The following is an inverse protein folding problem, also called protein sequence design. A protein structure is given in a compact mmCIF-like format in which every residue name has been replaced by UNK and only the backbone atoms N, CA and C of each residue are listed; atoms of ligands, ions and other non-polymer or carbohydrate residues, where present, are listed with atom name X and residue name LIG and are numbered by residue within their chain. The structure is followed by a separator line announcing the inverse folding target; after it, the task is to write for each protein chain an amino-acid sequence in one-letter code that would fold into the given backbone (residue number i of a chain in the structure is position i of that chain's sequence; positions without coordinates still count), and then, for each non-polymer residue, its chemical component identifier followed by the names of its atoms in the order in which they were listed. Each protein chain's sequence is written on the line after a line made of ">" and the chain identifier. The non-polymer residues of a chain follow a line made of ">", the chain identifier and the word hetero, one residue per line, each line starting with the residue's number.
data_IF_184065435591
#
_entry.id   IF_184065435591
#
_cell.length_a   1.000
_cell.length_b   1.000
_cell.length_c   1.000
_cell.angle_alpha   90.00
_cell.angle_beta   90.00
_cell.angle_gamma   90.00
#
_symmetry.space_group_name_H-M   'P 1'
#
loop_
_entity.id
_entity.type
_entity.pdbx_description
1 polymer ?
#
# COMPACT_ATOMS: atom_id res chain seq x y z
N UNK A 1 -2.11 14.28 -37.90
CA UNK A 1 -1.20 13.15 -37.52
C UNK A 1 -1.94 12.96 -36.03
N UNK A 2 -2.99 12.14 -35.73
CA UNK A 2 -3.81 11.20 -35.24
C UNK A 2 -2.82 10.39 -34.37
N UNK A 3 -2.99 11.21 -32.73
CA UNK A 3 -2.23 9.91 -31.39
C UNK A 3 -2.74 8.80 -32.13
N UNK A 4 -1.84 7.59 -31.96
CA UNK A 4 -2.39 6.15 -31.81
C UNK A 4 -3.21 5.83 -30.73
N UNK A 5 -4.28 5.12 -31.27
CA UNK A 5 -5.45 4.53 -29.71
C UNK A 5 -4.66 4.09 -28.95
N UNK A 6 -5.00 4.44 -27.39
CA UNK A 6 -4.25 3.65 -26.69
C UNK A 6 -4.81 2.50 -26.32
N UNK A 7 -4.24 1.41 -27.04
CA UNK A 7 -4.89 0.19 -26.34
C UNK A 7 -3.96 -0.49 -25.39
N UNK A 8 -4.83 0.47 -24.05
CA UNK A 8 -4.66 -0.48 -22.75
C UNK A 8 -5.81 -1.23 -23.45
N UNK A 9 -5.00 -3.43 -23.02
CA UNK A 9 -6.35 -4.09 -22.76
C UNK A 9 -7.05 -3.92 -21.90
N UNK A 10 -8.26 -4.32 -21.67
CA UNK A 10 -9.23 -3.64 -20.73
C UNK A 10 -8.93 -4.48 -19.36
N UNK A 11 -8.23 -4.70 -19.46
CA UNK A 11 -8.15 -5.61 -18.01
C UNK A 11 -6.67 -5.09 -17.36
N UNK A 12 -5.80 -4.10 -17.95
CA UNK A 12 -4.75 -3.50 -17.36
C UNK A 12 -5.38 -2.28 -16.83
N UNK A 13 -6.76 -1.88 -17.44
CA UNK A 13 -7.20 -0.64 -16.66
C UNK A 13 -8.13 -0.51 -15.58
N UNK A 14 -8.49 -2.54 -15.59
CA UNK A 14 -9.40 -3.08 -14.15
C UNK A 14 -7.99 -2.86 -13.09
N UNK A 15 -7.25 -3.66 -13.78
CA UNK A 15 -6.26 -3.70 -12.15
C UNK A 15 -5.51 -2.54 -12.14
N UNK A 16 -5.41 -0.76 -12.72
CA UNK A 16 -5.15 -0.22 -12.24
C UNK A 16 -5.80 0.76 -11.60
N UNK A 17 -7.54 0.54 -11.62
CA UNK A 17 -8.38 1.07 -10.41
C UNK A 17 -8.34 -0.17 -9.58
N UNK A 18 -8.42 -1.15 -9.16
CA UNK A 18 -8.57 -2.32 -8.15
C UNK A 18 -7.12 -1.51 -7.66
N UNK A 19 -6.07 -1.30 -8.41
CA UNK A 19 -5.06 -0.95 -7.44
C UNK A 19 -5.45 0.30 -6.95
N UNK A 20 -6.42 1.85 -7.36
CA UNK A 20 -6.15 2.61 -6.61
C UNK A 20 -7.56 2.52 -5.75
N UNK A 21 -8.54 1.66 -5.44
CA UNK A 21 -9.49 1.13 -4.44
C UNK A 21 -8.48 0.58 -3.82
N UNK A 22 -7.59 -0.38 -3.90
CA UNK A 22 -6.82 -0.85 -2.69
C UNK A 22 -6.28 0.23 -2.02
N UNK A 23 -5.37 1.12 -2.22
CA UNK A 23 -4.66 2.23 -1.86
C UNK A 23 -5.22 3.19 -0.79
N UNK A 24 -6.73 3.74 -1.66
CA UNK A 24 -7.86 4.34 -0.96
C UNK A 24 -8.32 3.42 0.52
N UNK A 25 -9.02 2.39 0.22
CA UNK A 25 -9.31 1.55 1.47
C UNK A 25 -7.95 1.58 2.11
N UNK A 26 -7.09 0.91 1.96
CA UNK A 26 -6.15 0.77 2.67
C UNK A 26 -5.67 2.15 3.62
N UNK A 27 -5.82 3.34 2.97
CA UNK A 27 -4.98 4.96 3.56
C UNK A 27 -6.51 4.99 4.39
N UNK A 28 -7.58 5.07 3.87
CA UNK A 28 -8.60 5.52 5.06
C UNK A 28 -8.63 4.49 6.02
N UNK A 29 -8.48 3.39 6.02
CA UNK A 29 -8.38 2.67 7.12
C UNK A 29 -7.47 2.82 8.04
N UNK A 30 -5.91 3.08 7.89
CA UNK A 30 -5.24 4.07 8.39
C UNK A 30 -5.89 5.08 9.17
N UNK A 31 -6.71 6.02 8.38
CA UNK A 31 -6.85 7.32 8.98
C UNK A 31 -8.49 7.06 9.90
N UNK A 32 -9.17 6.00 9.80
CA UNK A 32 -10.32 5.75 10.25
C UNK A 32 -10.39 4.58 11.50
N UNK A 33 -10.82 3.32 11.11
CA UNK A 33 -11.27 2.69 11.69
C UNK A 33 -10.20 1.48 12.21
N UNK A 34 -9.04 1.23 11.40
CA UNK A 34 -8.19 0.90 11.75
C UNK A 34 -7.21 1.07 12.65
N UNK A 35 -7.22 2.35 12.35
CA UNK A 35 -5.99 3.41 12.78
C UNK A 35 -5.50 2.63 14.57
N UNK A 36 -5.97 2.24 15.33
CA UNK A 36 -6.04 1.35 16.60
C UNK A 36 -4.93 0.31 16.17
N UNK A 37 -5.39 -0.63 15.19
CA UNK A 37 -4.95 -1.79 15.50
C UNK A 37 -3.22 -1.47 14.39
N UNK A 38 -3.31 -0.66 13.56
CA UNK A 38 -2.28 -0.60 13.27
C UNK A 38 -0.58 -0.06 13.83
N UNK A 39 -1.23 0.63 14.91
CA UNK A 39 -0.09 1.72 15.51
C UNK A 39 0.48 0.54 16.13
N UNK A 40 -0.34 -0.80 17.16
CA UNK A 40 0.58 -2.06 17.15
C UNK A 40 1.65 -2.99 16.83
N UNK A 41 1.30 -2.76 15.43
CA UNK A 41 2.08 -3.28 13.92
C UNK A 41 3.54 -2.74 13.51
N UNK A 42 3.11 -0.91 14.03
CA UNK A 42 4.82 -0.54 13.86
C UNK A 42 5.66 -1.13 14.65
N UNK A 43 6.99 -1.38 14.27
CA UNK A 43 8.06 -1.64 15.00
C UNK A 43 8.85 -0.13 15.99
N UNK A 44 8.94 -0.94 16.76
CA UNK A 44 9.80 0.21 17.84
C UNK A 44 10.72 1.03 17.27
N UNK A 45 11.86 0.02 16.28
CA UNK A 45 12.72 1.17 15.29
C UNK A 45 12.19 2.13 14.43
N UNK A 46 10.99 2.07 14.03
CA UNK A 46 10.44 2.52 12.81
C UNK A 46 10.58 4.53 13.88
N UNK A 47 10.12 4.31 14.97
CA UNK A 47 9.94 5.55 15.83
C UNK A 47 11.49 6.41 16.40
N UNK A 48 12.15 5.07 16.78
CA UNK A 48 13.54 6.00 16.28
C UNK A 48 14.47 6.86 15.61
N UNK A 49 13.94 6.01 14.14
CA UNK A 49 14.17 6.09 12.81
C UNK A 49 14.08 7.73 12.82
N UNK A 50 12.23 8.20 12.76
CA UNK A 50 11.94 8.93 11.71
C UNK A 50 11.30 10.20 13.09
N UNK A 51 11.47 9.55 14.47
CA UNK A 51 11.64 10.87 15.47
C UNK A 51 9.92 10.98 15.57
N UNK A 52 9.12 9.92 14.86
CA UNK A 52 7.73 10.15 15.29
C UNK A 52 6.67 9.02 15.94
N UNK A 53 6.32 9.36 17.14
CA UNK A 53 5.15 8.16 17.44
C UNK A 53 4.60 7.18 16.47
N UNK A 54 3.80 6.33 17.01
CA UNK A 54 3.64 4.97 15.90
C UNK A 54 2.38 5.48 15.47
N UNK A 55 1.53 6.67 15.62
CA UNK A 55 0.37 7.57 15.23
C UNK A 55 0.70 8.13 13.98
N UNK A 56 1.18 8.92 14.48
CA UNK A 56 1.85 10.19 13.77
C UNK A 56 2.02 9.18 12.43
N UNK A 57 3.18 7.72 12.27
CA UNK A 57 3.54 6.88 11.50
C UNK A 57 2.64 6.32 10.56
N UNK A 58 1.35 6.14 11.48
CA UNK A 58 -0.02 5.42 10.43
C UNK A 58 -0.72 6.50 10.06
N UNK A 59 -1.06 7.93 10.62
CA UNK A 59 -1.69 8.34 9.96
C UNK A 59 -0.96 9.04 8.56
N UNK A 60 0.54 9.60 9.04
CA UNK A 60 1.33 9.69 7.88
C UNK A 60 1.33 8.53 6.63
N UNK A 61 1.71 7.54 6.80
CA UNK A 61 0.86 6.42 5.39
C UNK A 61 -0.24 6.52 5.44
N UNK A 62 -1.34 6.94 5.97
CA UNK A 62 -2.64 6.80 5.45
C UNK A 62 -2.67 7.95 4.71
N UNK A 63 -1.99 9.07 4.81
CA UNK A 63 -2.78 10.38 3.78
C UNK A 63 -1.84 9.89 2.47
N UNK A 64 -0.20 9.42 2.61
CA UNK A 64 0.16 9.33 1.71
C UNK A 64 -0.31 7.74 0.36
N UNK A 65 -1.15 7.06 1.32
CA UNK A 65 -1.66 5.66 1.08
C UNK A 65 -2.88 6.42 -0.23
N UNK A 66 -3.87 7.59 0.11
CA UNK A 66 -4.96 8.28 -0.74
C UNK A 66 -4.22 8.84 -1.28
N UNK A 67 -2.72 9.83 -1.47
CA UNK A 67 -2.29 10.62 -2.04
C UNK A 67 -1.78 9.95 -3.37
N UNK A 68 -0.97 8.71 -3.24
CA UNK A 68 -0.68 7.62 -4.17
C UNK A 68 -2.42 7.41 -4.79
N UNK A 69 -3.03 6.91 -4.09
CA UNK A 69 -4.47 6.09 -5.24
C UNK A 69 -4.72 7.46 -6.25
N UNK A 70 -5.13 8.54 -5.47
CA UNK A 70 -5.49 9.63 -6.34
C UNK A 70 -4.29 9.94 -7.23
N UNK A 71 -2.89 9.94 -7.35
CA UNK A 71 -2.09 10.19 -8.60
C UNK A 71 -2.15 8.92 -9.03
N UNK A 72 -2.26 7.52 -9.11
CA UNK A 72 -2.65 6.44 -9.68
C UNK A 72 -3.90 6.51 -10.30
N UNK A 73 -4.88 7.59 -9.89
CA UNK A 73 -6.21 7.52 -11.18
C UNK A 73 -5.88 8.22 -11.87
N UNK A 74 -5.57 9.54 -11.22
CA UNK A 74 -5.28 10.43 -12.34
C UNK A 74 -4.60 11.06 -13.40
N UNK A 75 -2.95 10.38 -13.22
CA UNK A 75 -2.43 10.55 -13.65
C UNK A 75 -1.54 9.20 -14.69
N UNK A 76 -2.75 8.47 -15.49
CA UNK A 76 -2.49 7.77 -15.96
C UNK A 76 -0.90 7.48 -16.41
N UNK A 77 -0.29 5.64 -16.43
CA UNK A 77 0.60 5.87 -17.41
C UNK A 77 1.98 6.51 -16.98
N UNK A 78 2.11 6.98 -15.77
CA UNK A 78 3.49 7.56 -15.67
C UNK A 78 4.21 6.72 -15.10
N UNK A 79 5.51 6.23 -15.58
CA UNK A 79 5.82 4.87 -14.73
C UNK A 79 6.36 5.59 -13.03
N UNK A 80 6.98 6.66 -12.93
CA UNK A 80 7.21 7.02 -11.54
C UNK A 80 6.44 7.20 -10.67
N UNK A 81 4.97 7.04 -10.77
CA UNK A 81 3.81 6.66 -10.14
C UNK A 81 3.88 5.80 -9.58
N UNK A 82 4.12 4.83 -10.43
CA UNK A 82 4.53 3.05 -10.18
C UNK A 82 5.38 2.89 -9.17
N UNK A 83 6.69 3.57 -9.56
CA UNK A 83 7.76 3.23 -8.81
C UNK A 83 7.81 3.78 -7.57
N UNK A 84 6.99 5.24 -7.57
CA UNK A 84 6.45 5.83 -5.48
C UNK A 84 5.84 4.50 -5.25
N UNK A 85 4.57 4.02 -5.83
CA UNK A 85 3.53 3.04 -5.33
C UNK A 85 4.52 1.91 -4.71
N UNK A 86 5.46 1.33 -5.73
CA UNK A 86 6.25 0.10 -5.55
C UNK A 86 7.16 0.30 -4.24
N UNK A 87 8.04 1.62 -4.50
CA UNK A 87 9.02 1.91 -3.18
C UNK A 87 8.22 1.66 -1.96
N UNK A 88 6.72 2.52 -1.89
CA UNK A 88 5.62 2.82 -0.97
C UNK A 88 5.48 1.19 -0.27
N UNK A 89 5.41 0.25 -0.94
CA UNK A 89 4.89 -1.12 -0.62
C UNK A 89 6.04 -1.77 -0.16
N UNK A 90 7.20 -1.74 -0.77
CA UNK A 90 8.35 -2.11 0.29
C UNK A 90 8.86 -1.29 1.35
N UNK A 91 8.60 0.02 1.34
CA UNK A 91 8.59 0.71 2.78
C UNK A 91 8.14 0.01 4.14
N UNK A 92 6.63 -0.37 3.53
CA UNK A 92 5.50 -0.48 4.85
C UNK A 92 5.95 -2.24 5.04
N UNK A 93 6.84 -2.91 4.10
CA UNK A 93 7.09 -4.33 4.46
C UNK A 93 7.58 -4.98 5.56
N UNK A 94 8.41 -4.42 6.52
CA UNK A 94 9.08 -4.45 7.50
C UNK A 94 7.66 -4.38 8.62
N UNK A 95 6.79 -3.51 9.10
CA UNK A 95 5.84 -3.27 9.74
C UNK A 95 5.04 -4.86 9.38
N UNK A 96 4.92 -5.64 8.15
CA UNK A 96 3.93 -6.73 7.63
C UNK A 96 5.09 -7.54 8.70
N UNK A 97 5.75 -7.64 8.49
CA UNK A 97 6.73 -9.11 8.81
C UNK A 97 6.71 -8.89 10.57
N UNK A 98 6.90 -7.25 11.05
CA UNK A 98 6.81 -7.60 12.67
C UNK A 98 5.82 -8.08 13.32
N UNK A 99 4.89 -7.56 12.18
CA UNK A 99 3.41 -8.44 13.06
C UNK A 99 3.20 -9.79 12.63
N UNK A 100 3.46 -10.33 11.32
CA UNK A 100 3.94 -11.87 11.27
C UNK A 100 4.80 -12.49 12.60
N UNK A 101 6.10 -11.77 13.01
CA UNK A 101 6.60 -12.52 13.85
C UNK A 101 5.92 -12.32 15.50
N UNK A 102 5.71 -11.29 15.43
CA UNK A 102 5.20 -11.14 17.04
C UNK A 102 3.50 -11.41 17.30
N UNK A 103 3.05 -12.21 16.07
CA UNK A 103 1.59 -12.45 16.45
C UNK A 103 0.63 -11.67 16.72
N UNK A 104 0.85 -10.23 16.26
CA UNK A 104 -0.25 -9.11 16.41
C UNK A 104 -1.22 -9.21 15.91
N UNK A 105 -2.44 -9.45 16.57
CA UNK A 105 -4.07 -9.09 15.93
C UNK A 105 -3.78 -7.86 15.33
N UNK A 106 -4.44 -7.41 14.33
CA UNK A 106 -5.26 -6.29 13.93
C UNK A 106 -6.43 -7.09 13.05
N UNK A 107 -7.25 -5.60 12.90
CA UNK A 107 -9.04 -6.30 12.01
C UNK A 107 -8.42 -6.81 10.91
N UNK A 108 -9.18 -7.64 10.59
CA UNK A 108 -9.36 -8.34 9.26
C UNK A 108 -7.79 -9.81 9.28
N UNK A 109 -6.70 -9.77 10.49
CA UNK A 109 -5.49 -10.41 10.31
C UNK A 109 -5.43 -10.49 11.46
N UNK A 110 -6.07 -11.82 11.91
CA UNK A 110 -6.20 -12.54 13.55
C UNK A 110 -5.55 -13.96 13.76
N UNK A 111 -5.17 -14.66 12.34
CA UNK A 111 -4.41 -15.81 12.11
C UNK A 111 -3.13 -15.80 11.73
N UNK A 112 -1.91 -16.71 12.06
CA UNK A 112 -0.61 -16.40 11.74
C UNK A 112 -0.79 -16.99 9.93
N UNK A 113 -1.78 -17.70 9.44
CA UNK A 113 -2.01 -17.77 8.48
C UNK A 113 -2.28 -16.80 7.21
N UNK A 114 -3.07 -16.11 7.92
CA UNK A 114 -3.10 -14.35 7.35
C UNK A 114 -2.35 -13.55 7.25
N UNK A 115 -1.32 -13.29 8.03
CA UNK A 115 -0.20 -12.57 8.56
C UNK A 115 0.81 -13.32 7.21
N UNK A 116 1.43 -14.44 7.43
CA UNK A 116 2.05 -14.95 6.56
C UNK A 116 1.61 -15.03 5.13
N UNK A 117 0.68 -14.79 4.12
CA UNK A 117 0.10 -14.73 3.06
C UNK A 117 -0.14 -13.22 2.53
N UNK A 118 -0.16 -12.59 3.84
CA UNK A 118 0.00 -11.33 3.59
C UNK A 118 1.19 -10.60 3.27
N UNK A 119 2.66 -11.66 3.64
CA UNK A 119 3.86 -11.50 3.22
C UNK A 119 3.95 -11.84 1.64
N UNK A 120 3.82 -13.05 1.40
CA UNK A 120 3.81 -13.17 0.01
C UNK A 120 2.61 -12.31 -1.25
N UNK A 121 1.88 -11.54 -0.59
CA UNK A 121 1.63 -10.97 -1.74
C UNK A 121 1.93 -9.30 -1.84
N UNK A 122 3.28 -9.02 -0.81
CA UNK A 122 3.73 -7.80 -1.20
C UNK A 122 4.72 -7.93 -2.12
N UNK A 123 5.13 -8.98 -2.41
CA UNK A 123 6.09 -8.74 -4.23
C UNK A 123 5.55 -8.62 -5.06
N UNK A 124 3.89 -9.40 -4.58
CA UNK A 124 2.88 -9.49 -6.13
C UNK A 124 2.20 -8.09 -5.98
N UNK A 125 1.98 -7.15 -5.05
CA UNK A 125 1.62 -5.61 -5.22
C UNK A 125 2.42 -4.77 -5.40
N UNK A 126 4.04 -4.94 -5.60
CA UNK A 126 4.73 -4.53 -6.12
C UNK A 126 4.88 -4.52 -7.76
N UNK A 127 4.61 -5.51 -8.25
CA UNK A 127 5.26 -6.17 -9.57
C UNK A 127 3.61 -5.83 -10.38
N UNK A 128 2.69 -5.72 -9.59
CA UNK A 128 1.07 -5.08 -9.99
C UNK A 128 1.45 -3.50 -10.06
N UNK A 129 2.03 -2.67 -9.37
CA UNK A 129 1.68 -1.33 -9.21
C UNK A 129 2.73 -0.97 -10.36
N UNK A 130 3.93 -1.53 -11.00
CA UNK A 130 4.65 -1.68 -11.71
C UNK A 130 3.82 -1.86 -13.25
N UNK A 131 3.56 -3.00 -13.14
CA UNK A 131 2.89 -3.04 -14.48
C UNK A 131 1.55 -2.50 -14.67
N UNK A 132 0.91 -1.69 -13.86
CA UNK A 132 -0.50 -1.56 -13.73
C UNK A 132 -0.37 -0.18 -14.62
N UNK A 133 1.09 0.61 -13.88
CA UNK A 133 1.04 1.86 -14.47
C UNK A 133 1.89 2.28 -15.30
N UNK A 134 2.28 1.50 -16.37
CA UNK A 134 3.33 1.36 -17.47
C UNK A 134 2.45 0.98 -18.58
#
# INVERSE_FOLDING_TARGET
>A
MSAPPDRTTGWRAAARWLLVLLLAAAGLSHLTWGRRGYRIVVPDWSTRLTGLDKDAIVVGSGVVEVMLAGAVATIPRQRSVGWLVAAFFVAVFPGNLHQWRTGRSAPMLRTDRARFIRLLLQPVLVIWALWATR
#
